data_IF_008239199838
#
_entry.id   IF_008239199838
#
_cell.length_a   1.000
_cell.length_b   1.000
_cell.length_c   1.000
_cell.angle_alpha   90.00
_cell.angle_beta   90.00
_cell.angle_gamma   90.00
#
_symmetry.space_group_name_H-M   'P 1'
#
loop_
_entity.id
_entity.type
_entity.pdbx_description
1 polymer ?
#
# COMPACT_ATOMS: atom_id res chain seq x y z
N UNK A 1 9.25 -32.23 26.32
CA UNK A 1 7.76 -32.16 25.64
C UNK A 1 7.85 -30.87 25.07
N UNK A 2 7.90 -30.77 23.83
CA UNK A 2 7.82 -29.31 23.07
C UNK A 2 6.50 -29.17 22.51
N UNK A 3 5.67 -28.33 22.77
CA UNK A 3 4.59 -27.73 22.52
C UNK A 3 4.35 -27.91 21.09
N UNK A 4 3.78 -28.04 20.48
CA UNK A 4 3.24 -27.79 19.09
C UNK A 4 2.58 -26.84 18.88
N UNK A 5 3.56 -25.44 18.85
CA UNK A 5 2.77 -23.97 18.60
C UNK A 5 2.12 -23.92 17.57
N UNK A 6 0.10 -24.71 17.59
CA UNK A 6 -0.61 -24.36 16.84
C UNK A 6 -0.16 -22.99 15.59
N UNK A 7 0.06 -23.57 14.65
CA UNK A 7 0.13 -22.36 13.40
C UNK A 7 -1.70 -21.84 13.66
N UNK A 8 -2.00 -20.64 13.93
CA UNK A 8 -3.10 -20.59 13.57
C UNK A 8 -4.20 -20.96 12.68
N UNK A 9 -4.49 -21.71 12.40
CA UNK A 9 -5.05 -21.96 11.31
C UNK A 9 -6.14 -21.06 10.56
N UNK A 10 -5.18 -20.51 9.84
CA UNK A 10 -5.61 -18.89 9.05
C UNK A 10 -6.98 -20.03 7.75
N UNK A 11 -8.12 -19.28 8.83
CA UNK A 11 -9.55 -19.69 8.43
C UNK A 11 -9.71 -18.80 7.50
N UNK A 12 -8.97 -18.39 6.17
CA UNK A 12 -9.22 -17.90 4.88
C UNK A 12 -10.60 -18.42 4.32
N UNK A 13 -11.39 -17.44 4.32
CA UNK A 13 -12.52 -17.40 3.49
C UNK A 13 -12.07 -17.02 1.92
N UNK A 14 -10.51 -17.05 1.49
CA UNK A 14 -10.26 -16.68 0.45
C UNK A 14 -10.06 -18.30 -0.52
N UNK A 15 -10.67 -18.20 -1.63
CA UNK A 15 -10.14 -19.28 -2.33
C UNK A 15 -8.82 -18.72 -3.37
N UNK A 16 -8.12 -19.69 -3.65
CA UNK A 16 -6.77 -19.50 -4.62
C UNK A 16 -6.70 -17.92 -5.64
N UNK A 17 -8.25 -18.14 -6.42
CA UNK A 17 -8.41 -17.08 -7.24
C UNK A 17 -8.35 -15.64 -6.57
N UNK A 18 -9.33 -15.92 -5.63
CA UNK A 18 -9.36 -14.77 -4.48
C UNK A 18 -7.81 -13.41 -3.96
N UNK A 19 -6.99 -14.93 -3.81
CA UNK A 19 -5.61 -14.63 -3.26
C UNK A 19 -4.78 -14.10 -4.16
N UNK A 20 -4.83 -14.40 -5.22
CA UNK A 20 -4.59 -14.32 -6.67
C UNK A 20 -4.53 -12.66 -7.22
N UNK A 21 -6.08 -12.34 -6.81
CA UNK A 21 -6.52 -11.26 -7.46
C UNK A 21 -5.76 -10.40 -5.96
N UNK A 22 -6.04 -10.63 -4.72
CA UNK A 22 -5.44 -9.44 -4.20
C UNK A 22 -4.17 -9.35 -3.92
N UNK A 23 -3.26 -10.55 -4.51
CA UNK A 23 -2.27 -9.94 -4.62
C UNK A 23 -1.60 -9.47 -5.77
N UNK A 24 -2.40 -9.06 -7.37
CA UNK A 24 -1.90 -8.66 -8.16
C UNK A 24 -2.34 -7.32 -7.63
N UNK A 25 -3.62 -6.57 -7.33
CA UNK A 25 -3.92 -4.87 -6.75
C UNK A 25 -2.71 -4.76 -5.86
N UNK A 26 -2.12 -5.68 -5.07
CA UNK A 26 -1.24 -5.02 -4.52
C UNK A 26 0.32 -4.50 -4.82
N UNK A 27 0.51 -5.65 -5.77
CA UNK A 27 1.99 -5.46 -7.05
C UNK A 27 1.36 -4.26 -7.60
N UNK A 28 0.38 -3.49 -8.22
CA UNK A 28 -0.04 -2.44 -8.50
C UNK A 28 -0.26 -1.33 -7.76
N UNK A 29 -0.54 -1.29 -6.58
CA UNK A 29 -0.45 -0.22 -5.57
C UNK A 29 0.82 -0.18 -5.27
N UNK A 30 2.23 -0.92 -5.05
CA UNK A 30 3.23 -1.08 -4.73
C UNK A 30 3.98 -0.50 -6.20
N UNK A 31 4.05 -0.69 -7.23
CA UNK A 31 4.75 0.05 -8.58
C UNK A 31 3.61 1.30 -8.82
N UNK A 32 2.59 2.03 -8.06
CA UNK A 32 2.38 3.19 -8.51
C UNK A 32 3.40 3.73 -7.60
N UNK A 33 3.05 3.60 -6.16
CA UNK A 33 3.86 4.26 -5.45
C UNK A 33 5.68 4.00 -4.90
N UNK A 34 5.95 3.33 -6.23
CA UNK A 34 7.72 3.48 -6.09
C UNK A 34 7.71 4.62 -7.65
N UNK A 35 6.63 4.32 -8.49
CA UNK A 35 6.72 5.73 -9.63
C UNK A 35 6.66 6.67 -8.96
N UNK A 36 5.81 7.25 -7.80
CA UNK A 36 5.23 8.51 -7.34
C UNK A 36 6.68 8.41 -6.74
N UNK A 37 7.24 7.96 -6.06
CA UNK A 37 8.36 8.54 -5.26
C UNK A 37 10.02 8.84 -6.33
N UNK A 38 9.94 7.90 -7.54
CA UNK A 38 10.94 8.41 -8.39
C UNK A 38 10.47 9.55 -8.84
N UNK A 39 9.50 10.10 -9.12
CA UNK A 39 9.50 11.09 -10.05
C UNK A 39 9.46 12.41 -8.93
N UNK A 40 9.20 12.06 -7.69
CA UNK A 40 9.27 13.18 -6.42
C UNK A 40 10.92 13.29 -6.42
N UNK A 41 11.44 12.16 -6.62
CA UNK A 41 13.13 12.53 -6.52
C UNK A 41 13.80 13.01 -7.71
N UNK A 42 13.32 12.67 -9.03
CA UNK A 42 13.85 13.89 -10.05
C UNK A 42 13.55 15.11 -10.26
N UNK A 43 12.74 15.59 -9.31
CA UNK A 43 12.30 17.13 -9.16
C UNK A 43 11.05 17.49 -10.55
N UNK A 44 10.52 16.22 -11.14
CA UNK A 44 9.30 16.40 -12.00
C UNK A 44 8.09 16.65 -10.96
N UNK A 45 7.30 17.87 -11.32
CA UNK A 45 6.00 18.22 -10.68
C UNK A 45 5.21 18.06 -11.10
N UNK A 46 4.69 17.01 -11.63
CA UNK A 46 2.74 16.74 -11.91
C UNK A 46 1.73 16.30 -11.60
N UNK A 47 1.55 17.57 -10.34
CA UNK A 47 0.80 17.46 -8.96
C UNK A 47 -0.11 16.46 -9.50
N UNK A 48 -0.89 16.87 -10.14
CA UNK A 48 -2.37 16.23 -10.48
C UNK A 48 -2.37 14.83 -10.77
N UNK A 49 -1.10 14.25 -11.72
CA UNK A 49 -0.60 13.40 -12.13
C UNK A 49 -0.13 12.21 -10.88
N UNK A 50 0.34 12.79 -9.88
CA UNK A 50 1.00 12.22 -8.78
C UNK A 50 -0.19 11.96 -7.93
N UNK A 51 -1.25 12.77 -8.15
CA UNK A 51 -2.57 13.05 -6.84
C UNK A 51 -3.50 11.40 -7.44
N UNK A 52 -3.61 11.57 -9.09
CA UNK A 52 -4.15 10.35 -9.42
C UNK A 52 -3.46 9.08 -8.85
N UNK A 53 -2.44 9.10 -9.34
CA UNK A 53 -1.79 8.02 -8.37
C UNK A 53 -1.62 7.40 -7.64
N UNK A 54 -1.62 8.53 -6.78
CA UNK A 54 -1.93 7.40 -4.92
C UNK A 54 -3.19 7.54 -4.87
N UNK A 55 -4.64 8.05 -5.43
CA UNK A 55 -5.96 8.10 -5.56
C UNK A 55 -6.01 6.49 -5.55
N UNK A 56 -5.16 5.87 -7.41
CA UNK A 56 -5.56 4.83 -7.81
C UNK A 56 -4.59 3.63 -7.02
N UNK A 57 -3.70 3.82 -6.09
CA UNK A 57 -2.84 2.99 -4.89
C UNK A 57 -3.88 2.80 -4.03
N UNK A 58 -4.21 3.96 -3.32
CA UNK A 58 -5.37 3.52 -2.49
C UNK A 58 -6.50 2.91 -2.57
N UNK A 59 -6.85 3.05 -3.97
CA UNK A 59 -8.09 1.64 -4.21
C UNK A 59 -7.88 1.21 -4.28
N UNK A 60 -6.39 0.43 -5.22
CA UNK A 60 -6.02 -0.85 -5.02
C UNK A 60 -5.53 -1.46 -3.56
N UNK A 61 -4.97 -0.91 -2.64
CA UNK A 61 -4.77 -1.49 -1.59
C UNK A 61 -6.15 -1.68 -0.73
N UNK A 62 -7.17 -1.20 -1.06
CA UNK A 62 -8.39 -1.73 -0.28
C UNK A 62 -8.97 -2.57 -0.85
N UNK A 63 -8.84 -3.01 -2.51
CA UNK A 63 -9.31 -4.03 -3.00
C UNK A 63 -8.61 -4.99 -2.16
N UNK A 64 -7.31 -5.28 -2.20
CA UNK A 64 -6.54 -6.28 -1.46
C UNK A 64 -7.17 -6.21 0.15
N UNK A 65 -7.37 -5.71 0.98
CA UNK A 65 -7.73 -5.25 1.98
C UNK A 65 -8.89 -5.86 2.20
N UNK A 66 -10.19 -5.84 1.21
CA UNK A 66 -11.42 -6.47 1.08
C UNK A 66 -11.58 -8.53 1.76
N UNK A 67 -9.83 -8.29 0.87
CA UNK A 67 -9.59 -10.04 0.89
C UNK A 67 -9.39 -10.22 2.02
N UNK A 68 -8.30 -9.15 2.89
CA UNK A 68 -7.64 -9.75 4.34
C UNK A 68 -8.18 -9.44 5.29
N UNK A 69 -9.11 -8.45 5.07
CA UNK A 69 -10.15 -7.66 6.74
C UNK A 69 -10.11 -8.76 7.70
N UNK A 70 -10.13 -10.11 7.32
CA UNK A 70 -10.39 -11.28 8.29
C UNK A 70 -9.11 -11.32 9.03
N UNK A 71 -8.05 -11.10 8.82
CA UNK A 71 -6.33 -11.14 9.34
C UNK A 71 -6.28 -10.04 10.04
N UNK A 72 -6.15 -9.96 11.77
CA UNK A 72 -5.92 -8.54 11.87
C UNK A 72 -4.73 -8.10 11.56
N UNK A 73 -3.71 -8.61 11.55
CA UNK A 73 -2.46 -8.44 11.54
C UNK A 73 -2.40 -7.58 9.96
N UNK A 74 -3.07 -8.09 9.26
CA UNK A 74 -3.35 -7.90 7.79
C UNK A 74 -4.07 -6.56 7.44
N UNK A 75 -5.49 -6.56 8.39
CA UNK A 75 -5.91 -5.47 8.02
C UNK A 75 -5.44 -4.05 8.73
N UNK A 76 -4.32 -4.04 10.12
CA UNK A 76 -3.84 -3.13 10.52
C UNK A 76 -2.67 -2.36 9.92
N UNK A 77 -1.97 -3.19 8.92
CA UNK A 77 -0.83 -2.80 8.26
C UNK A 77 -1.32 -1.97 6.47
N UNK A 78 -2.48 -2.91 6.10
CA UNK A 78 -3.08 -2.30 4.88
C UNK A 78 -4.13 -1.01 5.19
N UNK A 79 -4.25 -0.79 6.19
CA UNK A 79 -4.91 0.43 7.19
C UNK A 79 -4.39 1.67 7.20
N UNK A 80 -3.35 1.13 7.86
CA UNK A 80 -2.09 1.89 8.22
C UNK A 80 -1.57 2.20 6.98
N UNK A 81 -0.82 1.76 5.62
CA UNK A 81 -0.77 2.14 4.49
C UNK A 81 -1.90 3.08 3.84
N UNK A 82 -3.07 2.81 3.71
CA UNK A 82 -3.86 3.44 3.17
C UNK A 82 -3.88 4.57 3.74
N UNK A 83 -4.00 4.88 4.94
CA UNK A 83 -3.98 6.45 5.98
C UNK A 83 -2.79 7.39 5.31
N UNK A 84 -1.61 6.15 5.60
CA UNK A 84 -0.37 7.12 4.59
C UNK A 84 -0.63 7.59 3.59
N UNK A 85 -0.92 6.86 2.51
CA UNK A 85 -1.17 7.32 0.70
C UNK A 85 -2.13 8.10 0.79
N UNK A 86 -2.92 8.62 1.58
CA UNK A 86 -4.23 9.45 1.56
C UNK A 86 -3.26 10.79 2.12
N UNK A 87 -2.47 10.78 3.20
CA UNK A 87 -2.24 11.88 3.38
C UNK A 87 -0.95 12.35 2.82
N UNK A 88 -0.37 11.61 2.31
CA UNK A 88 0.58 11.79 0.78
C UNK A 88 -0.84 12.54 -0.12
N UNK A 89 -1.49 12.15 -0.58
CA UNK A 89 -2.38 12.72 -1.71
C UNK A 89 -3.15 14.20 -0.88
N UNK A 90 -3.26 14.15 -0.04
CA UNK A 90 -3.62 15.53 0.59
C UNK A 90 -2.33 16.55 0.68
N UNK A 91 -1.81 16.23 0.75
CA UNK A 91 -0.09 16.94 0.93
C UNK A 91 -0.10 17.57 -0.63
N UNK A 92 -0.23 16.97 -1.70
CA UNK A 92 0.05 17.19 -2.75
C UNK A 92 -0.79 17.92 -3.32
N UNK A 93 -2.45 17.45 -3.30
CA UNK A 93 -3.48 18.32 -3.40
C UNK A 93 -3.49 20.01 -2.68
N UNK A 94 -3.06 19.88 -1.43
CA UNK A 94 -3.02 21.24 -0.66
C UNK A 94 -2.11 22.00 -1.69
N UNK A 95 -0.97 21.37 -1.82
CA UNK A 95 -0.15 22.72 -2.92
C UNK A 95 -0.49 22.33 -3.97
N UNK A 96 -0.82 21.90 -5.01
CA UNK A 96 -1.81 22.30 -6.42
C UNK A 96 -2.48 23.06 -5.80
N UNK A 97 -3.61 23.06 -5.00
CA UNK A 97 -4.42 24.08 -4.45
C UNK A 97 -3.90 25.86 -4.47
N UNK A 98 -3.02 25.52 -3.64
CA UNK A 98 -2.58 26.82 -3.15
C UNK A 98 -1.79 27.25 -4.48
N UNK A 99 -1.18 26.78 -5.19
CA UNK A 99 -0.54 27.22 -6.64
C UNK A 99 0.85 27.42 -6.30
N UNK A 100 1.28 26.13 -5.26
CA UNK A 100 2.48 25.86 -4.81
C UNK A 100 3.29 24.94 -5.30
N UNK A 101 4.90 24.87 -5.95
CA UNK A 101 5.55 24.10 -6.37
C UNK A 101 6.26 23.63 -5.25
N UNK A 102 6.35 22.54 -5.45
CA UNK A 102 6.51 21.30 -4.02
C UNK A 102 8.11 22.32 -3.17
N UNK A 103 7.78 22.53 -2.03
CA UNK A 103 8.90 22.30 -0.75
C UNK A 103 9.51 21.20 -0.53
N UNK A 104 10.60 21.91 -0.38
CA UNK A 104 11.64 20.96 0.27
C UNK A 104 10.92 19.91 1.68
N UNK A 105 10.26 20.50 2.16
CA UNK A 105 9.36 20.28 3.47
C UNK A 105 8.58 19.03 3.28
N UNK A 106 7.23 19.68 2.29
CA UNK A 106 6.51 18.68 1.15
C UNK A 106 6.78 17.83 0.74
N UNK A 107 8.38 17.74 0.23
CA UNK A 107 8.60 16.69 -0.37
C UNK A 107 9.51 15.92 0.45
N UNK A 108 9.59 15.76 1.66
CA UNK A 108 9.98 15.27 2.51
C UNK A 108 9.06 14.54 3.08
N UNK A 109 8.06 14.69 3.25
CA UNK A 109 6.75 14.60 4.15
C UNK A 109 5.79 13.59 2.90
N UNK A 110 5.77 13.90 2.40
CA UNK A 110 5.38 13.26 0.72
C UNK A 110 6.13 12.13 0.67
N UNK A 111 7.30 11.98 0.34
CA UNK A 111 8.12 10.79 0.33
C UNK A 111 8.04 10.01 1.88
N UNK A 112 7.94 10.53 2.71
CA UNK A 112 8.22 10.13 4.15
C UNK A 112 6.87 8.63 3.92
N UNK A 113 5.73 9.74 4.02
CA UNK A 113 4.41 8.91 3.64
C UNK A 113 5.07 7.70 3.16
N UNK A 114 4.78 7.99 1.83
CA UNK A 114 4.98 6.47 0.74
C UNK A 114 5.83 5.59 0.85
N UNK A 115 7.80 6.19 1.51
CA UNK A 115 8.02 4.86 2.10
C UNK A 115 7.36 3.91 2.75
N UNK A 116 6.69 4.51 4.29
CA UNK A 116 6.26 4.07 5.21
C UNK A 116 5.08 2.92 4.68
N UNK A 117 4.15 3.40 3.56
CA UNK A 117 2.92 2.89 3.14
C UNK A 117 4.25 1.47 2.51
N UNK A 118 4.94 1.62 1.30
CA UNK A 118 5.41 0.68 0.83
C UNK A 118 5.69 -0.02 1.34
N UNK A 119 6.65 -0.34 2.99
CA UNK A 119 7.22 -0.99 3.70
C UNK A 119 5.92 -1.64 4.25
N UNK A 120 5.17 -1.27 4.80
CA UNK A 120 3.55 -2.04 5.22
C UNK A 120 3.22 -2.97 4.19
N UNK A 121 3.17 -2.44 3.05
CA UNK A 121 2.37 -2.98 1.80
C UNK A 121 3.36 -4.05 1.54
N UNK A 122 4.78 -3.86 1.13
CA UNK A 122 5.46 -5.33 1.03
C UNK A 122 5.24 -6.50 2.02
N UNK A 123 5.14 -6.08 3.39
CA UNK A 123 5.26 -7.08 4.42
C UNK A 123 3.55 -8.20 3.91
N UNK A 124 2.63 -7.35 3.85
CA UNK A 124 1.30 -8.07 3.47
C UNK A 124 1.52 -8.46 2.14
N UNK A 125 2.09 -8.14 1.38
CA UNK A 125 2.47 -8.99 0.09
C UNK A 125 3.33 -10.09 0.14
N UNK A 126 4.51 -10.04 1.14
CA UNK A 126 4.90 -11.23 1.40
C UNK A 126 4.38 -12.94 2.32
N UNK A 127 3.36 -11.92 2.99
CA UNK A 127 2.42 -13.15 3.74
C UNK A 127 1.51 -13.39 2.84
N UNK A 128 1.26 -13.17 2.09
CA UNK A 128 -0.27 -13.19 0.71
C UNK A 128 0.88 -14.58 -0.13
N UNK A 129 1.83 -13.93 -0.62
CA UNK A 129 2.46 -14.66 -1.93
C UNK A 129 3.12 -16.58 -0.82
N UNK A 130 3.42 -16.44 0.48
CA UNK A 130 3.66 -17.41 1.76
C UNK A 130 2.15 -18.30 1.56
N UNK A 131 1.16 -17.33 1.59
CA UNK A 131 0.21 -18.17 1.83
C UNK A 131 -0.78 -18.38 0.67
N UNK A 132 -0.40 -18.34 -0.68
CA UNK A 132 -0.74 -19.10 -1.88
C UNK A 132 0.39 -20.23 -2.09
N UNK A 133 1.71 -19.80 -1.61
CA UNK A 133 2.95 -21.03 -1.74
C UNK A 133 1.96 -22.25 -0.79
N UNK A 134 1.48 -21.94 -0.01
CA UNK A 134 1.18 -23.47 0.98
C UNK A 134 -0.46 -23.89 0.70
N UNK A 135 -0.82 -22.98 -0.59
CA UNK A 135 -2.16 -23.76 -0.86
C UNK A 135 -1.96 -24.50 -1.99
N UNK A 136 -1.03 -24.32 -3.22
CA UNK A 136 0.28 -25.13 -3.87
C UNK A 136 0.35 -26.39 -3.40
#
# INVERSE_FOLDING_TARGET
MFEVVGIPSVNLKLNAEQLCEAIEELHCALNLLDSVLKELESGAMMGMAISDRLAEAWYKVNCCRLYTESDVNLDEFNVEAMGLINDAKCMVDSLVSWGKGMTSHGKISITSCISNALRNLTFVLCELEDWLNRLA
#
